data_IF_162956989116
#
_entry.id   IF_162956989116
#
_cell.length_a   1.000
_cell.length_b   1.000
_cell.length_c   1.000
_cell.angle_alpha   90.00
_cell.angle_beta   90.00
_cell.angle_gamma   90.00
#
_symmetry.space_group_name_H-M   'P 1'
#
loop_
_entity.id
_entity.type
_entity.pdbx_description
1 polymer ?
2 non-polymer ?
3 non-polymer ?
4 water ?
#
# COMPACT_ATOMS: atom_id res chain seq x y z
N UNK A 2 -9.49 -19.03 4.92
CA UNK A 2 -10.19 -17.75 4.86
C UNK A 2 -9.62 -16.80 3.79
N UNK A 3 -8.30 -16.68 3.73
CA UNK A 3 -7.63 -15.86 2.73
C UNK A 3 -7.15 -16.67 1.52
N UNK A 4 -7.62 -17.91 1.39
CA UNK A 4 -7.37 -18.80 0.24
C UNK A 4 -5.85 -18.94 0.06
N UNK A 5 -5.32 -18.79 -1.15
CA UNK A 5 -3.90 -18.84 -1.37
C UNK A 5 -3.25 -17.46 -1.30
N UNK A 6 -3.92 -16.46 -0.72
CA UNK A 6 -3.38 -15.10 -0.72
C UNK A 6 -2.43 -14.92 0.46
N UNK A 7 -1.17 -14.61 0.15
CA UNK A 7 -0.12 -14.50 1.15
C UNK A 7 -0.21 -13.16 1.90
N UNK A 8 0.01 -13.22 3.21
CA UNK A 8 -0.04 -12.03 4.04
C UNK A 8 0.93 -10.96 3.53
N UNK A 9 0.46 -9.72 3.46
CA UNK A 9 1.26 -8.59 3.02
C UNK A 9 1.16 -7.48 4.05
N UNK A 10 2.29 -7.00 4.55
CA UNK A 10 2.32 -5.94 5.56
C UNK A 10 3.13 -4.78 5.01
N UNK A 11 2.45 -3.69 4.65
CA UNK A 11 3.09 -2.51 4.14
C UNK A 11 3.25 -1.44 5.21
N UNK A 12 4.34 -0.69 5.11
CA UNK A 12 4.56 0.47 5.96
C UNK A 12 4.67 1.71 5.09
N UNK A 13 4.32 2.85 5.66
CA UNK A 13 4.48 4.14 4.97
C UNK A 13 4.97 5.17 5.99
N UNK A 14 6.26 5.49 5.93
CA UNK A 14 6.87 6.47 6.82
C UNK A 14 6.46 7.89 6.49
N UNK A 15 5.82 8.10 5.34
CA UNK A 15 5.37 9.42 4.93
C UNK A 15 6.55 10.38 4.98
N UNK A 16 6.35 11.59 5.49
CA UNK A 16 7.45 12.55 5.60
C UNK A 16 8.08 12.49 6.99
N UNK A 17 8.67 11.33 7.28
CA UNK A 17 9.46 11.11 8.47
C UNK A 17 10.63 10.23 8.10
N UNK A 18 11.71 10.36 8.83
CA UNK A 18 12.84 9.48 8.66
C UNK A 18 14.14 10.25 8.66
N UNK A 19 15.22 9.51 8.92
CA UNK A 19 16.57 10.05 8.99
C UNK A 19 17.50 8.87 8.94
N UNK A 20 18.77 9.14 8.60
CA UNK A 20 19.74 8.06 8.60
C UNK A 20 19.82 7.40 9.97
N UNK A 21 19.76 8.21 11.03
CA UNK A 21 19.84 7.66 12.38
C UNK A 21 18.67 6.75 12.66
N UNK A 22 17.45 7.19 12.30
CA UNK A 22 16.27 6.35 12.57
C UNK A 22 16.31 5.07 11.76
N UNK A 23 16.80 5.14 10.52
CA UNK A 23 16.85 3.95 9.68
C UNK A 23 17.79 2.92 10.30
N UNK A 24 18.95 3.37 10.80
CA UNK A 24 19.91 2.44 11.41
C UNK A 24 19.30 1.72 12.60
N UNK A 25 18.71 2.48 13.53
CA UNK A 25 18.12 1.92 14.73
C UNK A 25 16.95 1.00 14.40
N UNK A 26 15.97 1.53 13.66
CA UNK A 26 14.78 0.78 13.29
C UNK A 26 15.12 -0.55 12.64
N UNK A 27 16.06 -0.56 11.70
CA UNK A 27 16.33 -1.81 10.99
C UNK A 27 17.25 -2.73 11.76
N UNK A 28 18.00 -2.21 12.74
CA UNK A 28 18.67 -3.10 13.68
C UNK A 28 17.67 -3.85 14.53
N UNK A 29 16.64 -3.14 15.02
CA UNK A 29 15.57 -3.79 15.78
C UNK A 29 14.83 -4.80 14.90
N UNK A 30 14.61 -4.45 13.64
CA UNK A 30 13.87 -5.32 12.74
C UNK A 30 14.63 -6.61 12.45
N UNK A 31 15.94 -6.50 12.21
CA UNK A 31 16.77 -7.68 11.98
C UNK A 31 16.78 -8.58 13.21
N UNK A 32 16.87 -7.99 14.40
CA UNK A 32 16.94 -8.78 15.61
C UNK A 32 15.63 -9.49 15.91
N UNK A 33 14.51 -8.91 15.47
CA UNK A 33 13.21 -9.45 15.82
C UNK A 33 12.87 -10.68 14.98
N UNK A 34 11.98 -11.50 15.52
CA UNK A 34 11.47 -12.67 14.83
C UNK A 34 10.17 -12.30 14.12
N UNK A 35 10.23 -12.20 12.80
CA UNK A 35 9.08 -11.80 12.00
C UNK A 35 8.51 -13.01 11.26
N UNK A 36 7.20 -13.00 11.05
CA UNK A 36 6.52 -14.04 10.28
C UNK A 36 7.25 -14.27 8.97
N UNK A 37 7.81 -15.46 8.74
CA UNK A 37 8.55 -15.70 7.49
C UNK A 37 7.64 -15.87 6.29
N UNK A 38 6.33 -15.94 6.49
CA UNK A 38 5.38 -16.08 5.41
C UNK A 38 4.64 -14.77 5.10
N UNK A 39 5.14 -13.65 5.60
CA UNK A 39 4.61 -12.33 5.28
C UNK A 39 5.53 -11.65 4.28
N UNK A 40 4.94 -11.06 3.24
CA UNK A 40 5.61 -10.04 2.44
C UNK A 40 5.63 -8.73 3.22
N UNK A 41 6.79 -8.06 3.24
CA UNK A 41 6.96 -6.84 4.01
C UNK A 41 7.57 -5.77 3.12
N UNK A 42 6.87 -4.64 2.97
CA UNK A 42 7.30 -3.54 2.11
C UNK A 42 7.12 -2.24 2.91
N UNK A 43 8.16 -1.40 2.94
CA UNK A 43 8.14 -0.18 3.74
C UNK A 43 8.45 1.02 2.83
N UNK A 44 7.46 1.92 2.70
CA UNK A 44 7.66 3.17 1.97
C UNK A 44 8.40 4.19 2.82
N UNK A 45 9.42 4.81 2.22
CA UNK A 45 10.32 5.74 2.91
C UNK A 45 10.51 6.95 2.01
N UNK A 46 10.95 8.08 2.57
CA UNK A 46 11.24 9.26 1.73
C UNK A 46 12.30 8.98 0.68
N UNK A 47 12.17 9.67 -0.46
CA UNK A 47 12.97 9.34 -1.63
C UNK A 47 14.46 9.50 -1.38
N UNK A 48 14.86 10.47 -0.55
CA UNK A 48 16.28 10.64 -0.29
C UNK A 48 16.90 9.47 0.43
N UNK A 49 16.08 8.53 0.93
CA UNK A 49 16.60 7.41 1.71
C UNK A 49 16.45 6.07 1.00
N UNK A 50 16.04 6.06 -0.27
CA UNK A 50 15.66 4.80 -0.91
C UNK A 50 16.80 3.78 -0.89
N UNK A 51 17.96 4.15 -1.42
CA UNK A 51 19.04 3.18 -1.54
C UNK A 51 19.56 2.76 -0.17
N UNK A 52 19.84 3.76 0.68
CA UNK A 52 20.33 3.48 2.01
C UNK A 52 19.41 2.52 2.77
N UNK A 53 18.11 2.77 2.73
CA UNK A 53 17.19 1.94 3.49
C UNK A 53 17.07 0.54 2.89
N UNK A 54 17.16 0.42 1.56
CA UNK A 54 17.12 -0.92 0.96
C UNK A 54 18.40 -1.68 1.25
N UNK A 55 19.55 -1.01 1.25
CA UNK A 55 20.79 -1.67 1.67
C UNK A 55 20.73 -2.10 3.13
N UNK A 56 20.20 -1.24 4.00
CA UNK A 56 20.17 -1.56 5.43
C UNK A 56 19.04 -2.49 5.82
N UNK A 57 18.02 -2.65 4.98
CA UNK A 57 16.89 -3.49 5.35
C UNK A 57 17.34 -4.95 5.47
N UNK A 58 16.79 -5.70 6.43
CA UNK A 58 17.08 -7.13 6.52
C UNK A 58 16.57 -7.86 5.28
N UNK A 59 17.22 -8.98 4.97
CA UNK A 59 16.82 -9.79 3.84
C UNK A 59 15.32 -10.10 3.92
N UNK A 60 14.67 -10.06 2.76
CA UNK A 60 13.25 -10.29 2.68
C UNK A 60 12.40 -9.04 2.76
N UNK A 61 12.93 -7.95 3.32
CA UNK A 61 12.17 -6.72 3.47
C UNK A 61 12.45 -5.81 2.29
N UNK A 62 11.40 -5.35 1.63
CA UNK A 62 11.51 -4.51 0.44
C UNK A 62 11.16 -3.07 0.78
N UNK A 63 11.83 -2.14 0.12
CA UNK A 63 11.65 -0.71 0.35
C UNK A 63 10.87 -0.14 -0.83
N UNK A 64 9.90 0.73 -0.54
CA UNK A 64 9.05 1.33 -1.55
C UNK A 64 9.27 2.83 -1.61
N UNK A 65 9.19 3.39 -2.82
CA UNK A 65 9.03 4.83 -2.95
C UNK A 65 7.60 5.21 -2.58
N UNK A 66 7.44 6.43 -2.09
CA UNK A 66 6.13 6.91 -1.65
C UNK A 66 5.32 7.52 -2.76
N UNK A 67 5.90 7.68 -3.96
CA UNK A 67 5.29 8.32 -5.11
C UNK A 67 6.29 8.24 -6.24
N UNK A 68 5.80 8.46 -7.45
CA UNK A 68 6.64 8.57 -8.64
C UNK A 68 5.80 9.30 -9.67
N UNK A 69 6.45 9.72 -10.76
CA UNK A 69 5.73 10.42 -11.81
C UNK A 69 5.38 9.43 -12.93
N UNK A 70 4.78 9.94 -13.99
CA UNK A 70 4.14 9.11 -14.99
C UNK A 70 4.93 8.97 -16.30
N UNK A 71 6.13 9.53 -16.38
CA UNK A 71 7.02 9.30 -17.51
C UNK A 71 8.41 8.98 -16.98
N UNK A 72 9.29 8.56 -17.89
CA UNK A 72 10.57 8.04 -17.45
C UNK A 72 11.58 9.08 -17.01
N UNK A 73 11.49 10.27 -17.55
CA UNK A 73 12.51 11.30 -17.33
C UNK A 73 11.98 12.59 -17.93
N UNK A 74 12.53 13.71 -17.49
CA UNK A 74 12.19 14.94 -18.19
C UNK A 74 12.11 16.12 -17.24
N UNK A 75 11.44 17.17 -17.72
CA UNK A 75 11.43 18.48 -17.05
C UNK A 75 10.26 18.53 -16.06
N UNK A 76 10.44 17.81 -14.95
CA UNK A 76 9.42 17.69 -13.93
C UNK A 76 10.10 17.88 -12.57
N UNK A 77 10.49 19.13 -12.32
CA UNK A 77 11.18 19.49 -11.09
C UNK A 77 10.44 18.96 -9.87
N UNK A 78 11.18 18.31 -8.97
CA UNK A 78 10.63 17.78 -7.74
C UNK A 78 10.04 16.39 -7.85
N UNK A 79 10.02 15.78 -9.04
CA UNK A 79 9.45 14.44 -9.21
C UNK A 79 10.52 13.36 -9.16
N UNK A 80 10.09 12.15 -8.82
CA UNK A 80 10.92 10.96 -8.80
C UNK A 80 10.45 10.03 -9.92
N UNK A 81 11.38 9.45 -10.66
CA UNK A 81 11.00 8.59 -11.77
C UNK A 81 11.09 7.12 -11.39
N UNK A 82 10.34 6.29 -12.13
CA UNK A 82 10.47 4.84 -12.02
C UNK A 82 11.91 4.37 -12.21
N UNK A 83 12.65 4.97 -13.16
CA UNK A 83 14.02 4.53 -13.35
C UNK A 83 14.93 4.91 -12.18
N UNK A 84 14.70 6.06 -11.53
CA UNK A 84 15.47 6.38 -10.34
C UNK A 84 15.17 5.41 -9.21
N UNK A 85 13.91 4.98 -9.06
CA UNK A 85 13.57 4.00 -8.02
C UNK A 85 14.35 2.72 -8.24
N UNK A 86 14.42 2.25 -9.50
CA UNK A 86 15.18 1.02 -9.78
C UNK A 86 16.68 1.25 -9.63
N UNK A 87 17.17 2.43 -10.01
CA UNK A 87 18.58 2.77 -9.81
C UNK A 87 18.97 2.70 -8.33
N UNK A 88 18.03 3.00 -7.42
CA UNK A 88 18.31 2.92 -6.00
C UNK A 88 18.13 1.51 -5.45
N UNK A 89 17.91 0.53 -6.32
CA UNK A 89 17.76 -0.85 -5.89
C UNK A 89 16.38 -1.20 -5.37
N UNK A 90 15.35 -0.43 -5.70
CA UNK A 90 14.00 -0.64 -5.16
C UNK A 90 13.04 -1.06 -6.26
N UNK A 91 12.02 -1.82 -5.85
CA UNK A 91 11.05 -2.42 -6.77
C UNK A 91 9.61 -2.06 -6.50
N UNK A 92 9.33 -1.19 -5.53
CA UNK A 92 7.96 -0.92 -5.11
C UNK A 92 7.70 0.57 -5.11
N UNK A 93 6.45 0.95 -5.38
CA UNK A 93 6.03 2.34 -5.24
C UNK A 93 4.59 2.38 -4.78
N UNK A 94 4.30 3.26 -3.82
CA UNK A 94 2.92 3.51 -3.38
C UNK A 94 2.34 4.58 -4.30
N UNK A 95 1.16 4.33 -4.85
CA UNK A 95 0.51 5.23 -5.79
C UNK A 95 -0.87 5.63 -5.31
N UNK A 96 -1.22 6.90 -5.52
CA UNK A 96 -2.56 7.38 -5.19
C UNK A 96 -2.90 7.44 -3.72
N UNK A 97 -1.90 7.59 -2.85
CA UNK A 97 -2.19 7.72 -1.43
C UNK A 97 -3.13 8.89 -1.18
N UNK A 98 -4.00 8.73 -0.18
CA UNK A 98 -4.99 9.75 0.13
C UNK A 98 -4.34 11.14 0.25
N UNK A 99 -3.15 11.22 0.83
CA UNK A 99 -2.48 12.53 0.96
C UNK A 99 -2.13 13.11 -0.41
N UNK A 100 -1.71 12.27 -1.37
CA UNK A 100 -1.48 12.79 -2.71
C UNK A 100 -2.79 13.28 -3.34
N UNK A 101 -3.87 12.53 -3.13
CA UNK A 101 -5.15 12.87 -3.76
C UNK A 101 -5.77 14.12 -3.16
N UNK A 102 -5.75 14.24 -1.83
CA UNK A 102 -6.57 15.22 -1.13
C UNK A 102 -5.79 16.39 -0.58
N UNK A 103 -4.47 16.28 -0.44
CA UNK A 103 -3.67 17.46 -0.12
C UNK A 103 -2.97 18.00 -1.36
N UNK A 104 -2.50 17.13 -2.25
CA UNK A 104 -1.73 17.58 -3.40
C UNK A 104 -2.47 17.45 -4.72
N UNK A 105 -3.76 17.11 -4.67
CA UNK A 105 -4.65 17.22 -5.82
C UNK A 105 -4.37 16.29 -6.97
N UNK A 106 -3.77 15.12 -6.72
CA UNK A 106 -3.58 14.14 -7.79
C UNK A 106 -4.91 13.49 -8.15
N UNK A 107 -5.23 13.49 -9.43
CA UNK A 107 -6.53 13.02 -9.89
C UNK A 107 -6.51 11.52 -10.18
N UNK A 108 -7.71 10.95 -10.30
CA UNK A 108 -7.83 9.56 -10.72
C UNK A 108 -7.12 9.30 -12.03
N UNK A 109 -7.23 10.23 -12.97
CA UNK A 109 -6.58 10.02 -14.27
C UNK A 109 -5.06 9.98 -14.10
N UNK A 110 -4.50 10.90 -13.31
CA UNK A 110 -3.06 10.92 -13.09
C UNK A 110 -2.60 9.65 -12.37
N UNK A 111 -3.37 9.18 -11.40
CA UNK A 111 -2.95 7.99 -10.67
C UNK A 111 -3.02 6.77 -11.58
N UNK A 112 -4.02 6.73 -12.47
CA UNK A 112 -4.08 5.66 -13.45
C UNK A 112 -2.88 5.69 -14.38
N UNK A 113 -2.56 6.87 -14.90
CA UNK A 113 -1.37 7.01 -15.74
C UNK A 113 -0.12 6.54 -15.01
N UNK A 114 -0.03 6.82 -13.70
CA UNK A 114 1.15 6.39 -12.95
C UNK A 114 1.19 4.88 -12.76
N UNK A 115 0.01 4.25 -12.59
CA UNK A 115 -0.05 2.81 -12.41
C UNK A 115 0.46 2.11 -13.66
N UNK A 116 0.03 2.58 -14.83
CA UNK A 116 0.45 1.96 -16.08
C UNK A 116 1.95 2.13 -16.31
N UNK A 117 2.46 3.35 -16.09
CA UNK A 117 3.89 3.62 -16.33
C UNK A 117 4.77 2.85 -15.37
N UNK A 118 4.37 2.78 -14.10
CA UNK A 118 5.12 2.00 -13.13
C UNK A 118 5.11 0.53 -13.52
N UNK A 119 3.95 -0.01 -13.88
CA UNK A 119 3.90 -1.42 -14.27
C UNK A 119 4.72 -1.68 -15.54
N UNK A 120 4.65 -0.76 -16.51
CA UNK A 120 5.43 -0.84 -17.75
C UNK A 120 6.90 -0.58 -17.54
N UNK A 121 7.31 -0.10 -16.37
CA UNK A 121 8.72 0.02 -16.00
C UNK A 121 9.22 -1.17 -15.21
N UNK A 122 8.37 -2.15 -14.96
CA UNK A 122 8.76 -3.31 -14.18
C UNK A 122 8.66 -3.14 -12.68
N UNK A 123 7.96 -2.12 -12.20
CA UNK A 123 7.78 -1.93 -10.77
C UNK A 123 6.60 -2.74 -10.24
N UNK A 124 6.62 -3.03 -8.94
CA UNK A 124 5.43 -3.44 -8.21
C UNK A 124 4.73 -2.19 -7.68
N UNK A 125 3.39 -2.19 -7.65
CA UNK A 125 2.64 -1.02 -7.23
C UNK A 125 1.68 -1.36 -6.10
N UNK A 126 1.50 -0.39 -5.20
CA UNK A 126 0.45 -0.41 -4.18
C UNK A 126 -0.51 0.75 -4.44
N UNK A 127 -1.51 0.57 -5.29
CA UNK A 127 -2.45 1.66 -5.55
C UNK A 127 -3.43 1.77 -4.40
N UNK A 128 -3.69 2.99 -3.98
CA UNK A 128 -4.50 3.28 -2.80
C UNK A 128 -5.86 3.79 -3.24
N UNK A 129 -6.91 3.35 -2.55
CA UNK A 129 -8.28 3.79 -2.78
C UNK A 129 -8.90 4.09 -1.41
N UNK A 130 -10.02 4.78 -1.42
CA UNK A 130 -10.71 5.08 -0.19
C UNK A 130 -11.51 6.37 -0.27
N UNK A 131 -12.52 6.46 0.60
CA UNK A 131 -13.51 7.51 0.57
C UNK A 131 -13.34 8.50 1.73
N UNK A 132 -13.71 9.76 1.48
CA UNK A 132 -13.77 10.75 2.53
C UNK A 132 -14.95 10.49 3.46
N UNK A 133 -14.85 11.02 4.68
CA UNK A 133 -16.00 11.01 5.59
C UNK A 133 -17.26 11.58 4.94
N UNK A 134 -17.13 12.72 4.27
CA UNK A 134 -18.27 13.32 3.61
C UNK A 134 -18.85 12.39 2.56
N UNK A 135 -18.01 11.61 1.89
CA UNK A 135 -18.50 10.66 0.87
C UNK A 135 -19.22 9.49 1.52
N UNK A 136 -18.69 8.95 2.62
CA UNK A 136 -19.40 7.86 3.30
C UNK A 136 -20.75 8.33 3.86
N UNK A 137 -20.79 9.56 4.41
CA UNK A 137 -22.05 10.08 4.93
C UNK A 137 -23.06 10.29 3.82
N UNK A 138 -22.61 10.58 2.62
CA UNK A 138 -23.51 10.74 1.49
C UNK A 138 -23.93 9.42 0.88
N UNK A 139 -23.47 8.30 1.45
CA UNK A 139 -23.79 7.02 0.86
C UNK A 139 -23.02 6.69 -0.40
N UNK A 140 -21.82 7.25 -0.57
CA UNK A 140 -21.06 7.09 -1.80
C UNK A 140 -19.79 6.26 -1.63
N UNK A 141 -19.67 5.50 -0.53
CA UNK A 141 -18.43 4.77 -0.27
C UNK A 141 -18.07 3.87 -1.44
N UNK A 142 -19.02 3.04 -1.88
CA UNK A 142 -18.73 2.11 -2.97
C UNK A 142 -18.51 2.86 -4.28
N UNK A 143 -19.31 3.90 -4.53
CA UNK A 143 -19.18 4.66 -5.78
C UNK A 143 -17.77 5.20 -5.93
N UNK A 144 -17.24 5.79 -4.86
CA UNK A 144 -15.91 6.39 -4.90
C UNK A 144 -14.86 5.32 -5.12
N UNK A 145 -14.95 4.22 -4.38
CA UNK A 145 -13.99 3.12 -4.55
C UNK A 145 -14.06 2.50 -5.94
N UNK A 146 -15.26 2.45 -6.54
CA UNK A 146 -15.41 1.88 -7.88
C UNK A 146 -14.74 2.77 -8.92
N UNK A 147 -14.94 4.09 -8.82
CA UNK A 147 -14.31 5.01 -9.76
C UNK A 147 -12.79 4.98 -9.64
N UNK A 148 -12.27 4.86 -8.41
CA UNK A 148 -10.83 4.75 -8.22
C UNK A 148 -10.30 3.43 -8.76
N UNK A 149 -11.02 2.33 -8.51
CA UNK A 149 -10.62 1.03 -9.05
C UNK A 149 -10.70 1.02 -10.58
N UNK A 150 -11.69 1.70 -11.16
CA UNK A 150 -11.79 1.75 -12.61
C UNK A 150 -10.53 2.39 -13.22
N UNK A 151 -10.08 3.51 -12.66
CA UNK A 151 -8.88 4.17 -13.17
C UNK A 151 -7.65 3.28 -13.02
N UNK A 152 -7.55 2.57 -11.89
CA UNK A 152 -6.43 1.68 -11.66
C UNK A 152 -6.50 0.47 -12.60
N UNK A 153 -7.67 -0.18 -12.66
CA UNK A 153 -7.79 -1.46 -13.36
C UNK A 153 -7.61 -1.28 -14.87
N UNK A 154 -8.17 -0.22 -15.43
CA UNK A 154 -8.01 0.00 -16.85
C UNK A 154 -6.56 0.31 -17.21
N UNK A 155 -5.68 0.51 -16.22
CA UNK A 155 -4.28 0.85 -16.47
C UNK A 155 -3.33 -0.26 -16.07
N UNK A 156 -3.84 -1.41 -15.65
CA UNK A 156 -3.01 -2.59 -15.44
C UNK A 156 -2.85 -3.27 -16.80
N UNK A 157 -1.66 -3.25 -17.40
CA UNK A 157 -1.55 -3.54 -18.84
C UNK A 157 -1.93 -4.96 -19.24
N UNK A 158 -1.85 -5.93 -18.34
CA UNK A 158 -2.16 -7.31 -18.71
C UNK A 158 -2.67 -8.05 -17.48
N UNK A 159 -3.05 -9.32 -17.71
CA UNK A 159 -3.47 -10.16 -16.59
C UNK A 159 -2.28 -10.55 -15.73
N UNK A 160 -1.15 -10.85 -16.36
CA UNK A 160 0.08 -11.13 -15.62
C UNK A 160 0.49 -9.96 -14.74
N UNK A 161 0.24 -8.72 -15.20
CA UNK A 161 0.67 -7.54 -14.44
C UNK A 161 0.00 -7.45 -13.07
N UNK A 162 -1.22 -7.96 -12.92
CA UNK A 162 -1.86 -8.02 -11.62
C UNK A 162 -1.02 -8.77 -10.58
N UNK A 163 -0.08 -9.62 -11.03
CA UNK A 163 0.85 -10.22 -10.07
C UNK A 163 1.73 -9.18 -9.40
N UNK A 164 1.79 -7.96 -9.94
CA UNK A 164 2.64 -6.93 -9.35
C UNK A 164 1.82 -5.80 -8.74
N UNK A 165 0.56 -6.08 -8.42
CA UNK A 165 -0.36 -5.10 -7.87
C UNK A 165 -0.84 -5.58 -6.50
N UNK A 166 -0.85 -4.66 -5.55
CA UNK A 166 -1.40 -4.88 -4.21
C UNK A 166 -2.28 -3.66 -3.93
N UNK A 167 -3.59 -3.87 -3.89
CA UNK A 167 -4.55 -2.80 -3.60
C UNK A 167 -4.56 -2.51 -2.10
N UNK A 168 -4.56 -1.24 -1.72
CA UNK A 168 -4.78 -0.84 -0.33
C UNK A 168 -6.02 0.03 -0.22
N UNK A 169 -6.94 -0.38 0.66
CA UNK A 169 -8.13 0.40 0.96
C UNK A 169 -7.90 1.12 2.29
N UNK A 170 -7.88 2.45 2.25
CA UNK A 170 -7.75 3.26 3.47
C UNK A 170 -8.86 4.30 3.50
N UNK A 171 -9.90 4.12 4.32
CA UNK A 171 -10.87 5.20 4.49
C UNK A 171 -10.17 6.44 5.02
N UNK A 172 -10.37 7.57 4.33
CA UNK A 172 -9.61 8.78 4.68
C UNK A 172 -9.83 9.17 6.13
N UNK A 173 -11.06 8.99 6.65
CA UNK A 173 -11.37 9.30 8.04
C UNK A 173 -10.62 8.40 9.05
N UNK A 174 -10.02 7.30 8.63
CA UNK A 174 -9.24 6.46 9.53
C UNK A 174 -7.74 6.76 9.50
N UNK A 175 -7.28 7.59 8.56
CA UNK A 175 -5.83 7.78 8.38
C UNK A 175 -5.35 8.80 9.41
N UNK A 176 -4.51 8.36 10.35
CA UNK A 176 -3.93 9.26 11.32
C UNK A 176 -4.87 9.76 12.40
N UNK A 177 -6.12 9.31 12.40
CA UNK A 177 -7.12 9.86 13.30
C UNK A 177 -7.33 9.04 14.54
N UNK A 178 -6.86 7.79 14.57
CA UNK A 178 -7.23 6.83 15.58
C UNK A 178 -8.58 6.17 15.37
N UNK A 179 -9.40 6.68 14.45
CA UNK A 179 -10.73 6.12 14.18
C UNK A 179 -10.62 4.99 13.16
N UNK A 180 -10.01 3.90 13.60
CA UNK A 180 -9.91 2.69 12.79
C UNK A 180 -11.28 2.18 12.33
N UNK A 181 -11.35 1.75 11.07
CA UNK A 181 -12.49 0.96 10.64
C UNK A 181 -12.58 -0.29 11.49
N UNK A 182 -13.81 -0.66 11.88
CA UNK A 182 -14.02 -1.90 12.60
C UNK A 182 -13.71 -3.06 11.67
N UNK A 183 -13.46 -4.25 12.22
CA UNK A 183 -13.34 -5.42 11.35
C UNK A 183 -14.52 -5.56 10.40
N UNK A 184 -15.75 -5.29 10.88
CA UNK A 184 -16.92 -5.35 10.01
C UNK A 184 -16.82 -4.33 8.88
N UNK A 185 -16.51 -3.07 9.21
CA UNK A 185 -16.48 -2.06 8.15
C UNK A 185 -15.44 -2.38 7.09
N UNK A 186 -14.26 -2.88 7.51
CA UNK A 186 -13.21 -3.20 6.55
C UNK A 186 -13.62 -4.37 5.67
N UNK A 187 -14.16 -5.43 6.28
CA UNK A 187 -14.56 -6.60 5.52
C UNK A 187 -15.62 -6.27 4.48
N UNK A 188 -16.60 -5.42 4.85
CA UNK A 188 -17.66 -5.06 3.90
C UNK A 188 -17.09 -4.41 2.64
N UNK A 189 -16.14 -3.50 2.80
CA UNK A 189 -15.61 -2.77 1.65
C UNK A 189 -14.70 -3.66 0.84
N UNK A 190 -13.84 -4.44 1.50
CA UNK A 190 -12.95 -5.33 0.77
C UNK A 190 -13.74 -6.35 -0.05
N UNK A 191 -14.81 -6.90 0.51
CA UNK A 191 -15.65 -7.83 -0.26
C UNK A 191 -16.23 -7.15 -1.48
N UNK A 192 -16.74 -5.92 -1.32
CA UNK A 192 -17.31 -5.17 -2.43
C UNK A 192 -16.24 -4.90 -3.50
N UNK A 193 -15.04 -4.52 -3.07
CA UNK A 193 -13.97 -4.27 -4.04
C UNK A 193 -13.55 -5.56 -4.72
N UNK A 194 -13.40 -6.65 -3.97
CA UNK A 194 -13.02 -7.91 -4.59
C UNK A 194 -14.08 -8.36 -5.59
N UNK A 195 -15.35 -8.19 -5.24
CA UNK A 195 -16.41 -8.51 -6.19
C UNK A 195 -16.30 -7.64 -7.43
N UNK A 196 -15.97 -6.36 -7.26
CA UNK A 196 -15.79 -5.48 -8.42
C UNK A 196 -14.70 -6.01 -9.34
N UNK A 197 -13.56 -6.41 -8.78
CA UNK A 197 -12.47 -6.95 -9.59
C UNK A 197 -12.90 -8.26 -10.25
N UNK A 198 -13.70 -9.07 -9.55
CA UNK A 198 -14.21 -10.31 -10.13
C UNK A 198 -15.08 -10.01 -11.35
N UNK A 199 -15.96 -9.02 -11.25
CA UNK A 199 -16.91 -8.69 -12.31
C UNK A 199 -16.27 -7.89 -13.44
N UNK A 200 -15.44 -6.89 -13.12
CA UNK A 200 -14.93 -5.98 -14.13
C UNK A 200 -13.55 -6.34 -14.66
N UNK A 201 -12.83 -7.24 -13.99
CA UNK A 201 -11.52 -7.65 -14.51
C UNK A 201 -11.54 -9.14 -14.84
N UNK A 202 -11.55 -9.97 -13.80
CA UNK A 202 -11.32 -11.41 -13.95
C UNK A 202 -11.53 -12.07 -12.61
N UNK A 203 -12.14 -13.26 -12.61
CA UNK A 203 -12.41 -13.95 -11.35
C UNK A 203 -11.13 -14.56 -10.80
N UNK A 204 -10.28 -15.11 -11.66
CA UNK A 204 -9.01 -15.62 -11.17
C UNK A 204 -8.21 -14.53 -10.47
N UNK A 205 -8.11 -13.36 -11.10
CA UNK A 205 -7.31 -12.28 -10.52
C UNK A 205 -7.92 -11.79 -9.21
N UNK A 206 -9.25 -11.64 -9.16
CA UNK A 206 -9.89 -11.23 -7.92
C UNK A 206 -9.53 -12.18 -6.79
N UNK A 207 -9.46 -13.48 -7.05
CA UNK A 207 -9.12 -14.45 -6.02
C UNK A 207 -7.67 -14.31 -5.56
N UNK A 208 -6.79 -13.82 -6.40
CA UNK A 208 -5.37 -13.83 -6.06
C UNK A 208 -4.85 -12.49 -5.57
N UNK A 209 -5.53 -11.40 -5.87
CA UNK A 209 -5.01 -10.07 -5.57
C UNK A 209 -5.16 -9.77 -4.07
N UNK A 210 -4.07 -9.32 -3.47
CA UNK A 210 -4.08 -8.89 -2.07
C UNK A 210 -4.72 -7.51 -1.95
N UNK A 211 -5.62 -7.38 -0.97
CA UNK A 211 -6.25 -6.11 -0.65
C UNK A 211 -5.95 -5.82 0.81
N UNK A 212 -5.21 -4.73 1.05
CA UNK A 212 -4.77 -4.30 2.37
C UNK A 212 -5.80 -3.37 2.98
N UNK A 213 -5.94 -3.43 4.32
CA UNK A 213 -6.64 -2.39 5.05
C UNK A 213 -5.60 -1.43 5.62
N UNK A 214 -5.89 -0.14 5.57
CA UNK A 214 -5.05 0.85 6.20
C UNK A 214 -5.89 1.94 6.81
N UNK A 215 -5.35 2.54 7.86
CA UNK A 215 -6.02 3.63 8.50
C UNK A 215 -6.08 3.34 9.98
N UNK A 216 -5.06 3.78 10.71
CA UNK A 216 -4.96 3.60 12.15
C UNK A 216 -4.92 2.13 12.55
N UNK A 217 -4.21 1.32 11.76
CA UNK A 217 -3.84 -0.02 12.19
C UNK A 217 -2.81 0.08 13.30
N UNK A 218 -3.03 -0.67 14.39
CA UNK A 218 -2.12 -0.68 15.53
C UNK A 218 -1.79 -2.12 15.92
N UNK A 219 -0.83 -2.27 16.83
CA UNK A 219 -0.49 -3.59 17.33
C UNK A 219 -1.70 -4.26 17.98
N UNK A 220 -2.59 -3.50 18.60
CA UNK A 220 -3.69 -4.19 19.28
C UNK A 220 -4.88 -4.46 18.39
N UNK A 221 -5.11 -3.69 17.32
CA UNK A 221 -6.28 -3.93 16.48
C UNK A 221 -5.98 -4.74 15.21
N UNK A 222 -4.71 -5.06 14.93
CA UNK A 222 -4.39 -5.66 13.63
C UNK A 222 -4.94 -7.08 13.52
N UNK A 223 -4.86 -7.86 14.60
CA UNK A 223 -5.27 -9.27 14.51
C UNK A 223 -6.69 -9.40 13.98
N UNK A 224 -7.63 -8.67 14.58
CA UNK A 224 -9.02 -8.87 14.19
C UNK A 224 -9.30 -8.33 12.80
N UNK A 225 -8.61 -7.27 12.39
CA UNK A 225 -8.75 -6.83 11.02
C UNK A 225 -8.22 -7.89 10.07
N UNK A 226 -7.04 -8.43 10.39
CA UNK A 226 -6.41 -9.40 9.52
C UNK A 226 -7.12 -10.74 9.40
N UNK A 227 -7.92 -11.12 10.38
CA UNK A 227 -8.58 -12.41 10.19
C UNK A 227 -9.81 -12.31 9.28
N UNK A 228 -10.20 -11.11 8.86
CA UNK A 228 -11.31 -10.99 7.92
C UNK A 228 -10.93 -11.60 6.57
N UNK A 229 -11.83 -12.36 5.95
CA UNK A 229 -11.42 -13.17 4.77
C UNK A 229 -11.02 -12.35 3.56
N UNK A 230 -11.52 -11.13 3.39
CA UNK A 230 -11.13 -10.34 2.24
C UNK A 230 -10.08 -9.28 2.58
N UNK A 231 -9.59 -9.27 3.82
CA UNK A 231 -8.49 -8.41 4.25
C UNK A 231 -7.21 -9.25 4.26
N UNK A 232 -6.28 -8.94 3.37
CA UNK A 232 -5.06 -9.74 3.19
C UNK A 232 -3.85 -9.16 3.90
N UNK A 233 -4.00 -8.06 4.61
CA UNK A 233 -2.87 -7.46 5.28
C UNK A 233 -3.13 -5.98 5.52
N UNK A 234 -2.05 -5.25 5.72
CA UNK A 234 -2.15 -3.91 6.28
C UNK A 234 -1.27 -2.94 5.52
N UNK A 235 -1.71 -1.69 5.48
CA UNK A 235 -0.86 -0.57 5.11
C UNK A 235 -0.83 0.35 6.32
N UNK A 236 0.34 0.46 6.94
CA UNK A 236 0.51 1.03 8.28
C UNK A 236 1.27 2.34 8.16
N UNK A 237 0.74 3.40 8.77
CA UNK A 237 1.40 4.69 8.75
C UNK A 237 2.15 4.96 10.04
N UNK A 238 1.50 5.66 10.98
CA UNK A 238 2.15 5.99 12.23
C UNK A 238 2.85 4.82 12.90
N UNK A 239 2.21 3.66 12.92
CA UNK A 239 2.80 2.55 13.68
C UNK A 239 3.97 1.89 12.96
N UNK A 240 4.19 2.18 11.67
CA UNK A 240 5.35 1.61 10.99
C UNK A 240 6.65 2.34 11.31
N UNK A 241 6.59 3.43 12.10
CA UNK A 241 7.79 4.09 12.60
C UNK A 241 8.21 3.56 13.96
N UNK A 242 7.41 2.73 14.57
CA UNK A 242 7.58 2.26 15.94
C UNK A 242 7.87 0.76 15.95
N UNK A 243 8.45 0.23 17.03
CA UNK A 243 8.59 -1.24 17.13
C UNK A 243 7.26 -1.99 17.03
N UNK A 244 6.13 -1.32 17.27
CA UNK A 244 4.82 -1.93 17.08
C UNK A 244 4.66 -2.59 15.71
N UNK A 245 5.35 -2.07 14.68
CA UNK A 245 5.27 -2.65 13.34
C UNK A 245 5.60 -4.13 13.37
N UNK A 246 6.48 -4.55 14.27
CA UNK A 246 6.83 -5.97 14.38
C UNK A 246 5.63 -6.77 14.85
N UNK A 247 4.91 -6.27 15.84
CA UNK A 247 3.71 -6.95 16.32
C UNK A 247 2.67 -7.06 15.22
N UNK A 248 2.51 -5.99 14.45
CA UNK A 248 1.55 -6.00 13.36
C UNK A 248 1.95 -7.04 12.31
N UNK A 249 3.24 -7.13 12.01
CA UNK A 249 3.71 -8.12 11.03
C UNK A 249 3.33 -9.52 11.50
N UNK A 250 3.37 -9.75 12.81
CA UNK A 250 3.13 -11.06 13.39
C UNK A 250 1.67 -11.28 13.80
N UNK A 251 0.74 -10.47 13.28
CA UNK A 251 -0.66 -10.56 13.71
C UNK A 251 -1.36 -11.84 13.22
N UNK A 252 -1.07 -12.27 12.00
CA UNK A 252 -1.67 -13.49 11.45
C UNK A 252 -0.85 -14.72 11.77
N UNK A 253 0.12 -14.60 12.67
CA UNK A 253 0.96 -15.74 13.01
C UNK A 253 0.21 -16.67 13.96
X LIG B 1 -2.00 5.63 9.67
X LIG B 1 -1.76 5.87 8.10
X LIG B 1 -1.07 6.54 10.43
X LIG B 1 -1.66 4.19 9.97
X LIG B 1 -3.46 5.91 10.02
X LIG B 1 -2.08 4.85 7.20
X LIG B 1 -1.58 5.22 5.84
X LIG B 1 -1.50 6.42 5.51
X LIG B 1 -1.23 4.35 5.02
X LIG C 1 19.51 -5.14 2.45
#
# INVERSE_FOLDING_TARGET
GPHMTRKLFVGGNWKMNGSYSHINTFFDTLQKADTDPNADIVIGVPACYLKYAQDKAPKGIKIAAENCYKVGSGAFTGEISTEMIKDCGCEWVILGHSERRHIFGESNELIGEKVKHALDSGLNVIPCIGELLSEREAGKTNDVCFAQMDAIAKNVPSKEAWDKVVIAYEPVWAIGTGKTATPAQAQEVHKVVRDWIRKHVDAGIADKVRILYGGSVTASNAKDLGTQPDVDGFLVGGASLKPDFITIINARR
PGA P O1P O2P O3P O4P C2 C1 O1 O2
NA NA
#
